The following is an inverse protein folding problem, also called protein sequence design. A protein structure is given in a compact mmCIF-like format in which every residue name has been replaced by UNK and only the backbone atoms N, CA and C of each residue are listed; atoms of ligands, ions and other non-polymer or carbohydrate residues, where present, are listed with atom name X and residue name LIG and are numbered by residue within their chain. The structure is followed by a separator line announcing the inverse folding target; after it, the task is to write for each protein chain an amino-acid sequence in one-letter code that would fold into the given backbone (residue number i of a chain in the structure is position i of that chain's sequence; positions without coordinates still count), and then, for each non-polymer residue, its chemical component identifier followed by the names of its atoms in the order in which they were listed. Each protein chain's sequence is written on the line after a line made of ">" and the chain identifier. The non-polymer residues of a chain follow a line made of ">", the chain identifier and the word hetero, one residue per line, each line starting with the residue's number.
data_IF_752661714531
#
_entry.id   IF_752661714531
#
_cell.length_a   1.000
_cell.length_b   1.000
_cell.length_c   1.000
_cell.angle_alpha   90.00
_cell.angle_beta   90.00
_cell.angle_gamma   90.00
#
_symmetry.space_group_name_H-M   'P 1'
#
loop_
_entity.id
_entity.type
_entity.pdbx_description
1 polymer ?
#
# COMPACT_ATOMS: atom_id res chain seq x y z
N UNK A 1 33.56 25.44 46.26
CA UNK A 1 33.87 24.75 45.07
C UNK A 1 32.78 23.74 44.68
N UNK A 2 31.83 24.11 44.03
CA UNK A 2 30.82 22.63 43.20
C UNK A 2 31.57 22.45 42.19
N UNK A 3 31.79 21.03 41.95
CA UNK A 3 31.74 20.28 40.42
C UNK A 3 30.53 20.54 39.40
N UNK A 4 30.94 20.47 38.28
CA UNK A 4 29.62 21.25 37.02
C UNK A 4 29.07 19.74 36.85
N UNK A 5 27.59 19.51 37.39
CA UNK A 5 26.85 18.06 36.54
C UNK A 5 26.74 18.20 35.33
N UNK A 6 27.75 16.77 34.70
CA UNK A 6 27.45 16.71 33.48
C UNK A 6 26.01 16.19 32.40
N UNK A 7 25.24 16.84 31.98
CA UNK A 7 24.45 16.17 31.14
C UNK A 7 24.75 15.21 30.28
N UNK A 8 23.90 14.13 30.44
CA UNK A 8 24.20 12.75 29.37
C UNK A 8 24.53 13.17 28.17
N UNK A 9 24.60 13.43 27.04
CA UNK A 9 24.86 13.02 26.04
C UNK A 9 23.31 12.10 25.59
N UNK A 10 22.32 13.42 24.65
CA UNK A 10 21.68 12.14 24.04
C UNK A 10 21.55 11.32 23.18
N UNK A 11 21.51 10.39 23.09
CA UNK A 11 21.77 9.26 22.46
C UNK A 11 20.96 9.44 21.02
N UNK A 12 21.61 9.58 19.78
CA UNK A 12 20.91 9.71 18.92
C UNK A 12 20.48 8.26 18.60
N UNK A 13 18.92 8.84 17.74
CA UNK A 13 18.09 7.24 17.41
C UNK A 13 18.61 6.39 16.42
N UNK A 14 18.76 5.31 16.73
CA UNK A 14 19.81 4.38 15.82
C UNK A 14 19.04 4.26 14.98
N UNK A 15 19.14 4.74 13.82
CA UNK A 15 18.26 4.67 12.34
C UNK A 15 18.73 3.48 11.76
N UNK A 16 19.05 2.24 12.38
CA UNK A 16 18.89 0.97 12.07
C UNK A 16 17.53 0.55 12.29
N UNK A 17 17.17 0.36 13.44
CA UNK A 17 16.36 -0.17 14.52
C UNK A 17 14.44 0.89 13.82
N UNK A 18 14.74 2.25 13.77
CA UNK A 18 14.02 3.02 12.97
C UNK A 18 13.45 2.55 11.68
N UNK A 19 14.45 1.91 10.77
CA UNK A 19 13.98 1.83 9.49
C UNK A 19 13.37 0.24 9.75
N UNK A 20 14.21 -0.77 10.61
CA UNK A 20 13.62 -1.90 10.99
C UNK A 20 11.78 -2.15 11.46
N UNK A 21 11.48 -1.49 12.75
CA UNK A 21 10.74 -0.58 12.88
C UNK A 21 9.24 -0.37 11.62
N UNK A 22 9.78 0.91 10.91
CA UNK A 22 9.10 1.12 9.77
C UNK A 22 8.77 -0.17 8.43
N UNK A 23 9.48 -0.68 8.44
CA UNK A 23 9.95 -1.77 7.39
C UNK A 23 9.06 -2.72 8.27
N UNK A 24 8.88 -3.66 9.33
CA UNK A 24 8.71 -4.52 9.91
C UNK A 24 7.52 -4.57 11.14
N UNK A 25 6.99 -3.63 11.22
CA UNK A 25 5.99 -2.67 12.30
C UNK A 25 4.53 -2.90 11.75
N UNK A 26 4.29 -3.75 12.62
CA UNK A 26 2.80 -4.15 12.63
C UNK A 26 1.91 -3.45 13.14
N UNK A 27 1.87 -2.25 13.35
CA UNK A 27 1.52 -0.87 14.15
C UNK A 27 -0.21 -1.34 13.29
N UNK A 28 -0.02 -1.46 11.90
CA UNK A 28 -1.01 -1.05 11.15
C UNK A 28 -2.02 -2.06 11.75
N UNK A 29 -1.82 -2.91 11.82
CA UNK A 29 -2.75 -4.07 12.47
C UNK A 29 -4.01 -3.44 13.12
N UNK A 30 -3.35 -2.61 14.16
CA UNK A 30 -4.49 -1.71 15.39
C UNK A 30 -5.36 -0.32 14.32
N UNK A 31 -4.88 -0.41 13.37
CA UNK A 31 -5.87 0.90 12.81
C UNK A 31 -7.33 0.33 11.66
N UNK A 32 -8.08 1.00 12.30
CA UNK A 32 -9.15 0.61 11.96
C UNK A 32 -9.33 1.07 10.42
N UNK A 33 -8.88 1.56 10.24
CA UNK A 33 -9.01 1.94 8.52
C UNK A 33 -8.48 0.93 7.64
N UNK A 34 -7.14 0.39 8.14
CA UNK A 34 -6.71 -0.68 7.37
C UNK A 34 -7.49 -1.78 7.55
N UNK A 35 -8.21 -1.99 8.64
CA UNK A 35 -8.97 -3.55 8.91
C UNK A 35 -10.15 -3.51 8.33
N UNK A 36 -10.73 -2.55 8.00
CA UNK A 36 -11.90 -1.71 7.23
C UNK A 36 -11.72 -2.50 5.82
N UNK A 37 -10.32 -1.76 5.08
CA UNK A 37 -10.06 -1.74 3.97
C UNK A 37 -9.51 -3.41 3.54
N UNK A 38 -9.00 -3.76 4.65
CA UNK A 38 -8.80 -5.44 4.49
C UNK A 38 -9.99 -6.26 4.16
N UNK A 39 -11.10 -6.16 5.41
CA UNK A 39 -12.35 -6.53 5.18
C UNK A 39 -12.84 -6.47 3.58
N UNK A 40 -12.68 -5.23 3.02
CA UNK A 40 -13.51 -4.45 1.89
C UNK A 40 -13.10 -5.50 0.84
N UNK A 41 -11.91 -6.22 0.69
CA UNK A 41 -11.51 -7.39 -0.01
C UNK A 41 -12.39 -8.51 -0.10
N UNK A 42 -13.00 -8.96 0.76
CA UNK A 42 -14.31 -9.85 0.52
C UNK A 42 -14.91 -9.30 -0.57
N UNK A 43 -15.27 -8.01 -1.01
CA UNK A 43 -16.09 -7.63 -2.18
C UNK A 43 -15.60 -8.66 -3.40
N UNK A 44 -14.37 -8.75 -3.47
CA UNK A 44 -14.02 -9.61 -4.82
C UNK A 44 -14.59 -10.91 -4.94
N UNK A 45 -15.53 -11.75 -4.05
CA UNK A 45 -16.32 -12.62 -4.24
C UNK A 45 -18.05 -12.40 -5.08
N UNK A 46 -17.89 -10.91 -5.30
CA UNK A 46 -19.28 -10.71 -5.70
C UNK A 46 -18.73 -10.56 -7.27
N UNK A 47 -17.13 -10.83 -7.85
CA UNK A 47 -16.86 -10.56 -9.32
C UNK A 47 -16.54 -12.51 -9.99
N UNK A 48 -16.64 -12.78 -11.23
CA UNK A 48 -16.54 -13.76 -11.71
C UNK A 48 -15.20 -14.37 -11.31
N UNK A 49 -15.55 -15.74 -11.35
CA UNK A 49 -14.67 -16.76 -11.11
C UNK A 49 -13.36 -16.11 -11.70
N UNK A 50 -11.63 -16.23 -11.76
CA UNK A 50 -10.78 -16.02 -12.77
C UNK A 50 -10.68 -17.08 -13.68
N UNK A 51 -10.53 -17.70 -14.55
CA UNK A 51 -10.15 -18.48 -15.77
C UNK A 51 -8.44 -18.84 -15.60
N UNK A 52 -8.23 -17.98 -14.79
CA UNK A 52 -6.82 -18.99 -13.76
C UNK A 52 -6.66 -19.35 -12.77
N UNK A 53 -5.65 -20.20 -12.56
CA UNK A 53 -5.40 -20.31 -11.52
C UNK A 53 -3.64 -19.99 -10.97
N UNK A 54 -3.27 -19.04 -10.18
CA UNK A 54 -2.08 -18.57 -9.95
C UNK A 54 -1.87 -19.40 -8.31
N UNK A 55 -0.55 -19.44 -8.01
CA UNK A 55 -0.13 -20.29 -6.48
C UNK A 55 -0.31 -18.61 -5.79
N UNK A 56 -0.37 -18.54 -4.22
CA UNK A 56 -0.07 -17.84 -3.62
C UNK A 56 1.44 -16.91 -3.33
N UNK A 57 2.51 -17.98 -3.34
CA UNK A 57 3.21 -17.16 -3.78
C UNK A 57 4.23 -16.33 -5.18
N UNK A 58 2.92 -16.58 -6.24
CA UNK A 58 3.08 -16.09 -7.45
C UNK A 58 2.16 -14.76 -7.37
N UNK A 59 1.15 -14.81 -6.49
CA UNK A 59 0.47 -13.26 -6.15
C UNK A 59 0.99 -12.48 -5.36
N UNK A 60 1.91 -13.36 -4.41
CA UNK A 60 2.66 -12.19 -3.34
C UNK A 60 3.64 -11.42 -4.36
N UNK A 61 4.38 -12.53 -4.82
CA UNK A 61 5.36 -11.71 -5.71
C UNK A 61 5.07 -10.58 -6.87
N UNK A 62 3.91 -11.08 -7.55
CA UNK A 62 3.14 -9.72 -8.40
C UNK A 62 2.90 -8.82 -7.33
N UNK A 63 2.38 -8.99 -6.55
CA UNK A 63 1.56 -7.61 -5.80
C UNK A 63 2.80 -6.83 -5.11
N UNK A 64 3.76 -7.58 -4.51
CA UNK A 64 5.08 -7.01 -3.97
C UNK A 64 5.73 -5.84 -5.36
N UNK A 65 5.72 -6.64 -6.47
CA UNK A 65 6.59 -5.85 -7.45
C UNK A 65 5.73 -4.50 -8.16
N UNK A 66 4.36 -4.95 -7.89
CA UNK A 66 4.00 -4.22 -8.39
C UNK A 66 3.13 -2.61 -6.98
N UNK A 67 3.77 -2.86 -5.93
CA UNK A 67 3.08 -1.74 -4.81
C UNK A 67 4.35 -1.46 -4.83
N UNK A 68 5.75 -1.89 -5.08
CA UNK A 68 6.92 -1.26 -5.36
C UNK A 68 7.03 -0.11 -6.41
N UNK A 69 6.49 -0.47 -7.53
CA UNK A 69 6.22 0.12 -9.08
C UNK A 69 5.57 1.65 -8.36
N UNK A 70 4.33 1.30 -7.87
CA UNK A 70 2.99 2.08 -8.05
C UNK A 70 3.02 3.11 -6.53
N UNK A 71 3.49 2.46 -5.72
CA UNK A 71 3.42 3.08 -4.29
C UNK A 71 4.85 3.83 -3.95
N UNK A 72 6.13 3.10 -3.73
CA UNK A 72 7.21 3.52 -3.20
C UNK A 72 7.83 4.58 -4.73
N UNK A 73 7.43 4.09 -6.06
CA UNK A 73 7.78 4.51 -7.17
C UNK A 73 7.08 5.51 -7.56
N UNK A 74 6.17 5.34 -7.95
CA UNK A 74 5.15 6.40 -8.63
C UNK A 74 4.51 7.80 -7.89
N UNK A 75 3.50 6.94 -6.88
CA UNK A 75 2.81 8.06 -6.18
C UNK A 75 3.55 8.52 -4.96
N UNK A 76 4.82 8.18 -4.57
CA UNK A 76 5.87 8.70 -3.72
C UNK A 76 6.27 10.15 -4.61
N UNK A 77 6.26 9.72 -5.67
CA UNK A 77 7.69 10.67 -6.29
C UNK A 77 6.33 11.84 -6.92
N UNK A 78 5.39 11.58 -7.03
CA UNK A 78 4.15 12.14 -6.93
C UNK A 78 3.89 13.13 -5.54
N UNK A 79 3.62 12.43 -4.96
CA UNK A 79 3.98 13.22 -3.50
C UNK A 79 4.62 13.98 -3.39
N UNK A 80 5.99 13.83 -3.43
CA UNK A 80 7.12 14.80 -2.74
C UNK A 80 7.02 16.25 -4.11
N UNK A 81 6.67 15.60 -5.21
CA UNK A 81 6.84 16.85 -6.51
C UNK A 81 5.45 17.54 -6.36
N UNK A 82 4.69 17.41 -6.04
CA UNK A 82 3.08 18.04 -5.41
C UNK A 82 2.48 18.38 -4.32
N UNK A 83 3.82 18.27 -3.83
CA UNK A 83 3.61 18.69 -2.18
C UNK A 83 2.67 18.19 -1.54
N UNK A 84 2.18 16.73 -1.43
CA UNK A 84 1.45 16.02 -1.20
C UNK A 84 -0.26 16.40 -0.90
N UNK A 85 -0.60 17.18 -1.80
CA UNK A 85 -1.79 17.66 -2.41
C UNK A 85 -2.98 16.87 -2.47
N UNK A 86 -3.83 17.22 -1.39
CA UNK A 86 -5.27 16.19 -1.24
C UNK A 86 -6.55 17.23 -2.42
N UNK A 87 -7.11 16.00 -2.61
CA UNK A 87 -8.48 16.22 -3.52
C UNK A 87 -9.17 16.12 -2.44
N UNK A 88 -9.52 15.41 -1.83
CA UNK A 88 -10.32 15.05 -0.29
C UNK A 88 -9.85 14.88 1.02
N UNK A 89 -10.58 14.58 2.24
CA UNK A 89 -9.70 13.90 3.19
C UNK A 89 -8.51 13.01 3.25
N UNK A 90 -9.53 11.98 2.74
CA UNK A 90 -8.82 10.64 2.47
C UNK A 90 -8.33 10.28 1.19
N UNK A 91 -8.02 11.91 0.12
CA UNK A 91 -7.59 11.09 -1.30
C UNK A 91 -6.53 12.53 -1.25
N UNK A 92 -5.39 11.96 -1.89
CA UNK A 92 -4.29 12.66 -1.97
C UNK A 92 -4.45 12.33 -3.76
N UNK A 93 -3.98 13.50 -4.47
CA UNK A 93 -3.82 13.74 -5.77
C UNK A 93 -2.45 12.89 -5.98
N UNK A 94 -1.70 12.24 -5.46
CA UNK A 94 -0.71 11.60 -5.74
C UNK A 94 -1.43 10.21 -5.95
N UNK A 95 -2.04 9.44 -4.91
CA UNK A 95 -2.84 8.15 -5.08
C UNK A 95 -4.00 8.33 -6.13
N UNK A 96 -4.34 8.91 -6.28
CA UNK A 96 -5.43 9.64 -7.76
C UNK A 96 -4.84 9.29 -9.02
N UNK A 97 -3.78 10.01 -9.36
CA UNK A 97 -2.75 9.68 -10.45
C UNK A 97 -2.15 8.24 -10.12
N UNK A 98 -1.89 7.73 -9.49
CA UNK A 98 -0.85 6.57 -9.18
C UNK A 98 -2.05 5.66 -9.69
N UNK A 99 -3.13 5.40 -8.88
CA UNK A 99 -4.03 4.48 -9.72
C UNK A 99 -4.66 4.79 -10.68
N UNK A 100 -4.86 5.80 -11.59
CA UNK A 100 -5.59 5.97 -12.51
C UNK A 100 -4.21 4.99 -13.40
N UNK A 101 -3.05 5.51 -13.18
CA UNK A 101 -1.64 4.94 -14.17
C UNK A 101 -2.04 3.38 -14.05
N UNK A 102 -2.03 2.77 -13.01
CA UNK A 102 -1.93 1.78 -12.39
C UNK A 102 -3.33 0.69 -13.60
N UNK A 103 -4.93 1.33 -13.29
CA UNK A 103 -5.31 0.77 -14.19
C UNK A 103 -5.29 0.94 -15.62
N UNK A 104 -4.79 2.20 -15.84
CA UNK A 104 -4.18 2.15 -17.62
C UNK A 104 -3.54 1.01 -17.83
N UNK A 105 -2.28 0.62 -17.22
CA UNK A 105 -1.50 -0.38 -16.98
C UNK A 105 -2.06 -1.82 -17.48
N UNK A 106 -3.37 -2.04 -16.93
CA UNK A 106 -4.01 -3.23 -16.54
C UNK A 106 -4.31 -3.46 -18.22
N UNK A 107 -4.76 -2.39 -18.88
CA UNK A 107 -5.60 -2.48 -20.05
C UNK A 107 -4.71 -3.32 -21.03
N UNK A 108 -3.28 -3.38 -20.74
CA UNK A 108 -2.23 -4.55 -21.52
C UNK A 108 -2.82 -6.02 -21.53
N UNK A 109 -3.59 -6.35 -20.37
CA UNK A 109 -3.82 -7.75 -20.34
C UNK A 109 -5.30 -8.08 -19.89
N UNK A 110 -6.32 -6.91 -19.87
CA UNK A 110 -7.57 -6.97 -19.81
C UNK A 110 -8.72 -6.19 -20.34
N UNK A 111 -9.62 -6.37 -20.53
CA UNK A 111 -10.77 -5.50 -20.96
C UNK A 111 -11.03 -4.35 -20.57
N UNK A 112 -11.35 -3.41 -20.91
CA UNK A 112 -11.63 -2.05 -20.57
C UNK A 112 -12.04 -1.88 -19.02
N UNK A 113 -13.22 -2.65 -18.86
CA UNK A 113 -14.25 -2.79 -17.48
C UNK A 113 -13.54 -3.17 -16.70
N UNK A 114 -12.47 -4.60 -16.47
CA UNK A 114 -11.57 -4.97 -15.70
C UNK A 114 -10.77 -4.46 -15.53
N UNK A 115 -9.83 -3.59 -16.32
CA UNK A 115 -8.95 -2.71 -16.03
C UNK A 115 -9.22 -1.00 -15.26
N UNK A 116 -10.59 -0.78 -15.44
CA UNK A 116 -10.85 0.30 -14.82
C UNK A 116 -11.51 -0.31 -13.14
N UNK A 117 -11.89 -1.66 -13.05
CA UNK A 117 -12.50 -2.27 -12.11
C UNK A 117 -11.70 -2.35 -10.68
N UNK A 118 -9.80 -2.02 -11.28
CA UNK A 118 -8.58 -2.44 -10.88
C UNK A 118 -7.93 -1.09 -10.03
N UNK A 119 -8.75 0.48 -10.49
CA UNK A 119 -8.32 1.52 -9.83
C UNK A 119 -9.12 1.49 -8.54
N UNK A 120 -10.22 0.80 -8.15
CA UNK A 120 -10.77 1.11 -6.85
C UNK A 120 -10.08 0.30 -6.10
N UNK A 121 -9.22 -1.17 -5.85
CA UNK A 121 -8.63 -1.74 -4.90
C UNK A 121 -7.00 -0.39 -5.08
N UNK A 122 -6.55 -0.16 -6.08
CA UNK A 122 -5.28 0.72 -6.24
C UNK A 122 -5.47 2.02 -5.20
N UNK A 123 -6.44 2.38 -5.24
CA UNK A 123 -7.00 3.91 -4.33
C UNK A 123 -6.92 3.64 -2.68
N UNK A 124 -7.14 2.37 -2.49
CA UNK A 124 -7.07 1.29 -1.26
C UNK A 124 -5.80 1.37 -0.64
N UNK A 125 -5.06 0.69 -1.48
CA UNK A 125 -3.32 0.71 -1.15
C UNK A 125 -2.65 2.14 -1.27
N UNK A 126 -2.83 2.85 -2.06
CA UNK A 126 -2.31 4.58 -2.23
C UNK A 126 -2.93 5.09 -0.75
N UNK A 127 -4.14 4.64 0.20
CA UNK A 127 -4.08 5.33 0.90
C UNK A 127 -3.53 4.83 2.15
N UNK A 128 -3.35 3.27 1.95
CA UNK A 128 -2.95 2.95 2.96
C UNK A 128 -1.37 3.20 2.88
N UNK A 129 -0.33 3.62 1.67
CA UNK A 129 0.73 4.30 1.57
C UNK A 129 0.68 5.61 1.78
N UNK A 130 0.10 6.26 1.86
CA UNK A 130 -0.42 7.97 2.51
C UNK A 130 0.10 7.72 3.54
N UNK A 131 -0.88 6.33 4.49
CA UNK A 131 -0.94 6.67 6.01
C UNK A 131 0.18 6.22 6.56
N UNK A 132 0.85 5.21 6.29
CA UNK A 132 1.72 4.13 6.99
C UNK A 132 3.00 4.06 5.96
N UNK A 133 3.30 4.84 4.98
CA UNK A 133 4.19 4.73 4.49
C UNK A 133 5.24 3.73 4.66
N UNK A 134 5.06 2.75 4.26
CA UNK A 134 5.61 1.31 4.23
C UNK A 134 4.69 0.23 3.40
N UNK A 135 5.68 -0.42 2.68
CA UNK A 135 5.60 -1.38 1.83
C UNK A 135 4.57 -2.70 1.95
N UNK A 136 4.81 -2.81 3.60
CA UNK A 136 4.41 -3.83 4.35
C UNK A 136 3.05 -4.05 4.43
N UNK A 137 2.32 -3.22 4.78
CA UNK A 137 1.02 -3.03 5.00
C UNK A 137 0.10 -2.71 3.27
N UNK A 138 0.90 -2.22 2.54
CA UNK A 138 0.33 -2.14 1.06
C UNK A 138 0.34 -3.42 0.63
N UNK A 139 0.86 -4.03 0.55
CA UNK A 139 1.73 -5.27 -0.22
C UNK A 139 1.05 -6.57 0.52
N UNK A 140 0.68 -6.47 2.06
CA UNK A 140 -0.40 -7.51 2.63
C UNK A 140 -1.52 -7.26 2.09
N UNK A 141 -2.16 -6.00 1.86
CA UNK A 141 -3.47 -5.70 1.97
C UNK A 141 -3.83 -5.68 -0.12
N UNK A 142 -2.74 -6.01 -0.91
CA UNK A 142 -2.96 -6.07 -2.30
C UNK A 142 -2.60 -7.68 -2.30
N UNK A 143 -2.51 -8.30 -1.45
CA UNK A 143 -2.06 -9.94 -1.70
C UNK A 143 -3.23 -10.63 -1.22
N UNK A 144 -3.94 -9.94 0.10
CA UNK A 144 -5.29 -10.42 0.44
C UNK A 144 -6.29 -10.29 -0.50
N UNK A 145 -6.06 -9.24 -1.08
CA UNK A 145 -7.47 -8.94 -2.20
C UNK A 145 -7.70 -9.79 -3.65
N UNK A 146 -6.02 -9.94 -4.16
CA UNK A 146 -5.70 -11.01 -4.83
C UNK A 146 -6.08 -12.63 -4.50
N UNK A 147 -5.26 -12.48 -3.03
CA UNK A 147 -5.96 -14.22 -2.68
C UNK A 147 -7.81 -14.29 -2.56
N UNK A 148 -8.15 -13.27 -2.05
CA UNK A 148 -9.40 -13.66 -1.92
C UNK A 148 -10.07 -13.76 -3.11
N UNK A 149 -9.76 -13.00 -4.44
CA UNK A 149 -10.63 -13.41 -5.22
C UNK A 149 -10.18 -14.10 -6.28
N UNK A 150 -8.41 -14.85 -6.42
CA UNK A 150 -8.30 -16.26 -6.97
C UNK A 150 -8.80 -17.54 -6.06
N UNK A 151 -8.59 -17.23 -4.51
CA UNK A 151 -10.16 -18.42 -4.32
C UNK A 151 -10.84 -18.51 -3.88
N UNK A 152 -11.72 -17.84 -4.22
CA UNK A 152 -12.91 -17.50 -3.93
C UNK A 152 -14.05 -18.63 -4.05
N UNK A 153 -15.00 -19.18 -3.12
CA UNK A 153 -15.00 -20.51 -2.89
C UNK A 153 -16.52 -20.74 -3.84
#
# INVERSE_FOLDING_TARGET
>A
MIAPRQTPAATAPDRGKALLSTLLGLSFLRDPLYLVLLAAGFMAWLLPQPGAALGLGWLAAKAAVEELAFRFGLQETLNVRLGQRQVLPLLGLGNLLASSAFALLHLVSHPPLWALATFVPSLAFGLVWDRHKGLLPCWLLHFAYNALYFYQP
#
